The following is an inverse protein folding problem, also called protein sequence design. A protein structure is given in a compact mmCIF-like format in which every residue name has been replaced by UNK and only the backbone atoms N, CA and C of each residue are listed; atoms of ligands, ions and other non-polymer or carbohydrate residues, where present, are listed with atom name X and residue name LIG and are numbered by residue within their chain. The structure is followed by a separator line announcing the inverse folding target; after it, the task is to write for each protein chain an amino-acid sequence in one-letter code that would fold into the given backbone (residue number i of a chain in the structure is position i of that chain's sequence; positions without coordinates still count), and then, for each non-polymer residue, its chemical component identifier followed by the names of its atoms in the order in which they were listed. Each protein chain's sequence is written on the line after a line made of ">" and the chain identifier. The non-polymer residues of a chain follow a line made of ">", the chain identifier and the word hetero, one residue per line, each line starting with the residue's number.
data_IF_436801230482
#
_entry.id   IF_436801230482
#
_cell.length_a   1.000
_cell.length_b   1.000
_cell.length_c   1.000
_cell.angle_alpha   90.00
_cell.angle_beta   90.00
_cell.angle_gamma   90.00
#
_symmetry.space_group_name_H-M   'P 1'
#
loop_
_entity.id
_entity.type
_entity.pdbx_description
1 polymer ?
#
# COMPACT_ATOMS: atom_id res chain seq x y z
N UNK A 1 7.56 -12.22 45.41
CA UNK A 1 7.42 -12.36 43.95
C UNK A 1 7.86 -10.88 42.99
N UNK A 2 9.19 -11.78 42.12
CA UNK A 2 10.15 -10.91 41.89
C UNK A 2 9.42 -10.78 40.30
N UNK A 3 9.10 -10.00 39.55
CA UNK A 3 8.65 -9.50 38.13
C UNK A 3 9.57 -10.34 37.36
N UNK A 4 8.94 -11.55 36.49
CA UNK A 4 10.04 -12.15 35.48
C UNK A 4 10.57 -10.86 34.76
N UNK A 5 11.68 -10.43 34.76
CA UNK A 5 12.40 -9.96 33.28
C UNK A 5 12.06 -10.38 31.99
N UNK A 6 11.65 -9.88 31.14
CA UNK A 6 10.82 -11.51 29.55
C UNK A 6 11.99 -10.63 29.28
N UNK A 7 13.09 -11.86 29.37
CA UNK A 7 14.53 -11.75 28.77
C UNK A 7 13.61 -12.09 27.26
N UNK A 8 14.61 -11.15 26.40
CA UNK A 8 14.41 -10.74 24.48
C UNK A 8 14.21 -12.49 24.17
N UNK A 9 13.47 -13.19 23.07
CA UNK A 9 14.30 -14.43 22.27
C UNK A 9 15.50 -14.05 21.94
N UNK A 10 16.44 -15.26 21.73
CA UNK A 10 17.71 -15.22 21.56
C UNK A 10 17.37 -14.64 20.00
N UNK A 11 16.78 -14.88 18.94
CA UNK A 11 16.49 -14.42 18.19
C UNK A 11 16.34 -12.86 17.68
N UNK A 12 16.13 -12.14 18.65
CA UNK A 12 15.79 -11.09 18.76
C UNK A 12 17.10 -10.52 19.34
N UNK A 13 17.51 -10.92 20.18
CA UNK A 13 19.18 -10.19 20.36
C UNK A 13 20.19 -10.38 19.18
N UNK A 14 19.76 -11.43 18.68
CA UNK A 14 20.73 -12.00 17.44
C UNK A 14 20.42 -10.84 16.23
N UNK A 15 19.30 -10.39 16.14
CA UNK A 15 18.89 -9.27 15.51
C UNK A 15 19.37 -8.11 15.84
N UNK A 16 19.44 -7.43 16.68
CA UNK A 16 20.02 -6.46 17.60
C UNK A 16 21.34 -6.28 17.50
N UNK A 17 21.96 -7.55 17.77
CA UNK A 17 23.87 -7.60 17.61
C UNK A 17 23.83 -7.11 15.83
N UNK A 18 23.12 -7.84 15.12
CA UNK A 18 23.09 -7.66 13.84
C UNK A 18 23.35 -6.37 12.77
N UNK A 19 21.51 -5.90 13.83
CA UNK A 19 21.48 -4.12 12.98
C UNK A 19 22.44 -3.73 13.64
N UNK A 20 23.14 -3.68 14.61
CA UNK A 20 24.48 -2.69 15.47
C UNK A 20 25.73 -2.82 14.64
N UNK A 21 26.22 -4.10 13.85
CA UNK A 21 27.78 -4.39 13.02
C UNK A 21 26.99 -3.77 11.79
N UNK A 22 25.50 -3.87 11.51
CA UNK A 22 25.50 -3.06 10.15
C UNK A 22 25.22 -1.48 9.94
N UNK A 23 25.20 -1.31 11.21
CA UNK A 23 25.22 0.19 11.50
C UNK A 23 26.68 0.89 11.55
N UNK A 24 27.19 -0.05 11.95
CA UNK A 24 28.96 0.45 11.90
C UNK A 24 29.43 -0.19 10.08
N UNK A 25 29.20 -0.66 10.08
CA UNK A 25 29.72 -1.01 8.42
C UNK A 25 28.84 0.17 7.53
N UNK A 26 27.67 0.47 7.32
CA UNK A 26 27.04 1.53 7.36
C UNK A 26 27.90 2.88 7.48
N UNK A 27 28.66 3.48 8.65
CA UNK A 27 29.55 4.32 8.95
C UNK A 27 30.62 4.57 8.48
N UNK A 28 31.18 2.81 7.81
CA UNK A 28 32.46 3.03 7.88
C UNK A 28 32.29 3.11 5.84
N UNK A 29 31.37 2.62 5.27
CA UNK A 29 30.86 2.44 3.64
C UNK A 29 30.55 3.92 3.45
N UNK A 30 30.32 4.96 3.90
CA UNK A 30 29.54 6.26 4.12
C UNK A 30 31.05 7.09 4.21
N UNK A 31 31.93 6.71 5.26
CA UNK A 31 33.24 7.41 5.27
C UNK A 31 34.29 7.69 4.11
N UNK A 32 33.56 6.50 3.19
CA UNK A 32 34.05 5.79 1.79
C UNK A 32 33.68 6.51 0.62
N UNK A 33 32.90 6.91 1.41
CA UNK A 33 32.20 7.52 -0.25
C UNK A 33 31.02 6.50 -1.01
N UNK A 34 30.76 5.25 -0.44
CA UNK A 34 29.96 4.21 -0.85
C UNK A 34 28.24 4.59 -0.47
N UNK A 35 27.40 4.32 -1.44
CA UNK A 35 26.25 4.42 -1.76
C UNK A 35 25.59 3.30 -0.48
N UNK A 36 25.08 3.37 0.52
CA UNK A 36 24.32 2.96 1.44
C UNK A 36 22.93 2.58 1.96
N UNK A 37 21.64 3.61 0.54
CA UNK A 37 20.80 3.30 1.01
C UNK A 37 19.76 2.22 1.17
N UNK A 38 20.48 0.65 0.44
CA UNK A 38 20.28 -0.25 0.47
C UNK A 38 20.12 -1.64 2.14
N UNK A 39 21.70 -0.63 3.26
CA UNK A 39 21.36 -1.26 4.32
C UNK A 39 20.69 -0.70 5.55
N UNK A 40 20.72 1.20 4.93
CA UNK A 40 19.75 1.92 5.58
C UNK A 40 17.83 1.43 5.34
N UNK A 41 17.63 0.93 4.43
CA UNK A 41 16.49 0.36 3.97
C UNK A 41 16.09 -1.09 5.02
N UNK A 42 17.10 -1.88 4.90
CA UNK A 42 17.35 -3.26 6.23
C UNK A 42 17.07 -2.99 7.07
N UNK A 43 18.01 -1.92 8.00
CA UNK A 43 17.94 -1.83 9.39
C UNK A 43 16.56 -1.33 9.69
N UNK A 44 15.96 -0.27 8.86
CA UNK A 44 14.39 0.45 9.07
C UNK A 44 13.32 -0.76 9.19
N UNK A 45 13.70 -0.97 7.82
CA UNK A 45 12.68 -2.95 7.73
C UNK A 45 12.64 -3.86 9.29
N UNK A 46 14.07 -4.33 9.24
CA UNK A 46 14.54 -4.77 10.72
C UNK A 46 13.30 -4.20 12.10
N UNK A 47 13.69 -2.70 12.38
CA UNK A 47 13.01 -2.17 13.40
C UNK A 47 11.67 -2.42 13.48
N UNK A 48 10.85 -2.77 12.26
CA UNK A 48 9.53 -2.34 11.98
C UNK A 48 8.98 -3.67 12.24
N UNK A 49 9.58 -4.51 11.42
CA UNK A 49 9.54 -6.07 11.73
C UNK A 49 9.56 -6.52 12.83
N UNK A 50 10.77 -6.19 13.78
CA UNK A 50 10.66 -6.40 15.29
C UNK A 50 10.00 -6.54 16.01
N UNK A 51 8.98 -4.87 15.54
CA UNK A 51 7.71 -4.10 16.48
C UNK A 51 6.50 -4.93 16.03
N UNK A 52 6.68 -5.68 14.69
CA UNK A 52 5.30 -6.22 14.51
C UNK A 52 5.23 -7.63 14.99
N UNK A 53 6.66 -8.18 14.97
CA UNK A 53 6.70 -9.84 16.03
C UNK A 53 6.74 -9.60 17.33
N UNK A 54 6.89 -8.27 17.67
CA UNK A 54 6.85 -8.28 19.69
C UNK A 54 4.99 -8.13 19.76
N UNK A 55 4.37 -7.96 18.91
CA UNK A 55 2.96 -7.15 18.46
C UNK A 55 2.09 -8.66 18.45
N UNK A 56 2.50 -9.69 16.99
CA UNK A 56 2.54 -10.89 16.92
C UNK A 56 1.90 -11.68 18.08
N UNK A 57 3.44 -11.68 18.91
CA UNK A 57 3.53 -12.74 20.09
C UNK A 57 2.93 -12.94 21.14
N UNK A 58 1.94 -11.49 21.08
CA UNK A 58 1.31 -11.20 22.39
C UNK A 58 -0.40 -11.37 21.67
N UNK A 59 -0.65 -11.27 20.04
CA UNK A 59 -1.67 -10.87 20.21
C UNK A 59 -2.33 -12.06 19.17
N UNK A 60 -1.87 -13.61 19.60
CA UNK A 60 -1.95 -14.84 18.63
C UNK A 60 -3.55 -14.76 18.32
N UNK A 61 -4.45 -14.77 19.58
CA UNK A 61 -5.70 -14.68 19.21
C UNK A 61 -6.44 -14.21 17.84
N UNK A 62 -6.02 -12.63 17.29
CA UNK A 62 -5.99 -12.14 15.99
C UNK A 62 -5.57 -12.79 15.23
N UNK A 63 -4.26 -13.60 15.56
CA UNK A 63 -3.66 -13.64 14.46
C UNK A 63 -4.03 -15.45 13.76
N UNK A 64 -4.77 -16.06 14.86
CA UNK A 64 -5.77 -17.61 14.48
C UNK A 64 -6.64 -17.20 13.75
N UNK A 65 -7.12 -15.68 14.16
CA UNK A 65 -8.57 -15.02 13.06
C UNK A 65 -7.88 -14.85 11.37
N UNK A 66 -6.86 -14.16 11.42
CA UNK A 66 -6.88 -14.27 10.19
C UNK A 66 -6.20 -14.90 9.43
N UNK A 67 -5.50 -15.80 10.08
CA UNK A 67 -5.21 -17.64 9.17
C UNK A 67 -6.41 -18.07 8.86
N UNK A 68 -7.19 -18.31 9.72
CA UNK A 68 -8.82 -19.19 9.16
C UNK A 68 -9.41 -18.22 8.33
N UNK A 69 -9.01 -17.13 8.26
CA UNK A 69 -9.63 -16.61 7.21
C UNK A 69 -9.21 -16.99 5.57
N UNK A 70 -8.44 -17.04 5.65
CA UNK A 70 -7.48 -18.29 4.33
C UNK A 70 -7.72 -19.65 3.97
N UNK A 71 -8.17 -20.16 3.35
CA UNK A 71 -8.13 -21.38 3.36
C UNK A 71 -6.91 -22.75 3.45
N UNK A 72 -5.63 -21.82 2.42
CA UNK A 72 -4.57 -22.77 2.71
C UNK A 72 -3.92 -23.14 4.47
N UNK A 73 -3.99 -21.81 5.10
CA UNK A 73 -3.99 -21.89 6.40
C UNK A 73 -4.41 -22.22 7.38
N UNK A 74 -5.78 -22.38 7.57
CA UNK A 74 -7.58 -22.54 8.14
C UNK A 74 -6.68 -23.48 8.83
N UNK A 75 -6.52 -24.95 8.71
CA UNK A 75 -6.10 -25.99 9.31
C UNK A 75 -4.90 -25.97 10.14
N UNK A 76 -4.33 -25.45 9.65
CA UNK A 76 -3.33 -25.12 10.67
C UNK A 76 -3.13 -23.31 11.29
N UNK A 77 -4.10 -22.50 11.76
CA UNK A 77 -4.05 -21.62 11.95
C UNK A 77 -3.49 -21.04 13.46
N UNK A 78 -3.79 -22.28 14.00
CA UNK A 78 -3.24 -21.88 15.56
C UNK A 78 -1.70 -22.06 15.58
N UNK A 79 -1.23 -23.02 14.96
CA UNK A 79 0.49 -23.28 14.94
C UNK A 79 0.92 -21.74 14.11
N UNK A 80 0.51 -22.03 13.30
CA UNK A 80 1.17 -20.63 12.45
C UNK A 80 0.80 -19.54 13.54
N UNK A 81 0.07 -18.93 13.91
CA UNK A 81 -0.53 -18.15 14.98
C UNK A 81 0.89 -18.02 16.00
N UNK A 82 0.94 -19.09 16.25
CA UNK A 82 1.74 -19.08 17.57
C UNK A 82 3.65 -19.32 16.55
N UNK A 83 3.68 -19.33 15.47
CA UNK A 83 5.26 -19.66 14.86
C UNK A 83 5.85 -18.62 14.48
N UNK A 84 4.25 -16.92 14.06
CA UNK A 84 4.22 -16.12 13.50
C UNK A 84 5.91 -14.93 13.70
N UNK A 85 5.72 -14.83 15.44
CA UNK A 85 6.71 -13.83 15.41
C UNK A 85 7.95 -14.63 15.33
N UNK A 86 8.11 -15.79 15.73
CA UNK A 86 9.66 -16.19 15.58
C UNK A 86 10.39 -16.70 14.00
N UNK A 87 8.84 -16.87 13.19
CA UNK A 87 9.49 -16.64 12.01
C UNK A 87 9.72 -15.58 11.53
N UNK A 88 9.36 -14.23 11.30
CA UNK A 88 9.59 -12.75 10.93
C UNK A 88 10.38 -12.53 11.47
N UNK A 89 11.22 -12.80 13.31
CA UNK A 89 12.62 -12.69 13.45
C UNK A 89 13.23 -13.43 13.29
N UNK A 90 12.98 -14.71 12.41
CA UNK A 90 14.45 -15.28 11.73
C UNK A 90 14.02 -14.90 10.17
N UNK A 91 13.37 -14.36 9.72
CA UNK A 91 13.14 -13.55 8.33
C UNK A 91 14.25 -12.44 8.42
N UNK A 92 13.78 -11.63 9.40
CA UNK A 92 14.78 -10.36 9.43
C UNK A 92 16.26 -10.84 10.03
N UNK A 93 16.42 -11.51 10.52
CA UNK A 93 18.23 -12.38 10.46
C UNK A 93 18.50 -12.49 9.37
N UNK A 94 17.80 -13.79 8.38
CA UNK A 94 18.59 -13.59 7.35
C UNK A 94 18.67 -12.65 6.49
N UNK A 95 17.52 -11.76 6.47
CA UNK A 95 18.17 -10.19 5.85
C UNK A 95 19.68 -9.51 5.93
N UNK A 96 19.38 -9.45 7.38
CA UNK A 96 20.36 -9.02 8.05
C UNK A 96 21.91 -9.23 7.79
N UNK A 97 21.47 -10.89 8.12
CA UNK A 97 23.11 -11.52 7.60
C UNK A 97 23.12 -11.39 5.74
N UNK A 98 22.26 -11.62 5.10
CA UNK A 98 22.57 -11.00 3.45
C UNK A 98 23.25 -9.44 3.11
N UNK A 99 22.45 -8.23 3.82
CA UNK A 99 23.02 -6.86 4.18
C UNK A 99 23.99 -6.78 4.66
N UNK A 100 24.15 -7.67 5.67
CA UNK A 100 26.18 -7.72 6.47
C UNK A 100 27.30 -7.89 5.23
N UNK A 101 26.61 -8.92 5.13
CA UNK A 101 27.79 -9.64 4.00
C UNK A 101 27.82 -9.18 2.23
N UNK A 102 26.91 -8.59 2.08
CA UNK A 102 26.69 -7.14 0.87
C UNK A 102 27.62 -6.51 1.64
N UNK A 103 27.30 -5.62 2.01
CA UNK A 103 28.21 -4.37 2.61
C UNK A 103 29.28 -4.94 2.68
N UNK A 104 29.66 -5.86 3.60
CA UNK A 104 31.21 -6.36 3.82
C UNK A 104 31.94 -6.23 1.60
N UNK A 105 31.35 -6.84 0.94
CA UNK A 105 31.80 -7.21 0.03
C UNK A 105 31.89 -5.56 -1.06
N UNK A 106 31.17 -5.05 -0.86
CA UNK A 106 30.90 -3.51 -1.31
C UNK A 106 31.97 -2.74 -0.68
N UNK A 107 32.54 -2.63 0.40
CA UNK A 107 33.76 -2.08 1.29
C UNK A 107 35.28 -2.75 0.73
N UNK A 108 35.03 -4.12 0.90
CA UNK A 108 36.51 -4.83 0.54
C UNK A 108 36.72 -5.01 -0.81
N UNK A 109 35.56 -4.10 -1.91
CA UNK A 109 36.00 -4.32 -3.22
C UNK A 109 35.72 -5.47 -4.13
N UNK A 110 35.17 -6.52 -3.22
CA UNK A 110 35.03 -7.73 -3.87
C UNK A 110 33.50 -7.67 -5.26
N UNK A 111 33.20 -7.04 -5.28
CA UNK A 111 32.02 -6.54 -6.11
C UNK A 111 31.64 -4.87 -6.06
N UNK A 112 31.85 -4.19 -7.15
CA UNK A 112 31.19 -2.54 -7.48
C UNK A 112 29.51 -2.60 -7.58
N UNK A 113 28.73 -1.81 -7.01
CA UNK A 113 27.24 -2.19 -6.83
C UNK A 113 27.09 -0.45 -7.62
N UNK A 114 25.77 -0.43 -8.67
CA UNK A 114 25.18 1.06 -8.64
C UNK A 114 24.30 1.48 -7.60
N UNK A 115 24.91 2.61 -7.60
CA UNK A 115 23.99 4.08 -6.03
C UNK A 115 22.59 3.41 -6.69
N UNK A 116 21.88 3.49 -5.48
CA UNK A 116 20.39 4.01 -5.74
C UNK A 116 20.12 5.48 -6.19
N UNK A 117 18.92 5.42 -7.32
CA UNK A 117 18.50 6.61 -6.94
C UNK A 117 18.01 6.94 -6.50
N UNK A 118 18.10 8.61 -6.50
CA UNK A 118 17.24 9.14 -5.41
C UNK A 118 15.84 9.80 -6.21
N UNK A 119 14.63 9.61 -5.73
CA UNK A 119 13.31 9.96 -6.18
C UNK A 119 12.31 11.35 -5.92
N UNK A 120 12.51 11.71 -6.57
CA UNK A 120 12.30 13.19 -5.81
C UNK A 120 10.40 12.91 -5.93
N UNK A 121 9.83 12.70 -5.47
CA UNK A 121 8.71 11.94 -5.18
C UNK A 121 7.43 13.42 -5.39
N UNK A 122 8.16 14.64 -5.15
CA UNK A 122 7.55 15.60 -5.49
C UNK A 122 6.72 15.61 -6.72
N UNK A 123 7.92 15.44 -7.64
CA UNK A 123 8.14 16.17 -8.49
C UNK A 123 8.01 14.64 -10.18
N UNK A 124 7.03 13.66 -9.59
CA UNK A 124 7.22 12.58 -10.69
C UNK A 124 5.73 13.40 -11.74
N UNK A 125 6.42 12.94 -12.82
CA UNK A 125 5.11 13.22 -13.94
C UNK A 125 5.30 12.23 -14.77
N UNK A 126 3.93 11.69 -15.75
CA UNK A 126 3.59 10.86 -16.77
C UNK A 126 4.55 11.52 -17.97
N UNK A 127 4.94 10.65 -18.67
CA UNK A 127 6.13 11.42 -19.77
C UNK A 127 6.07 10.01 -21.09
N UNK A 128 5.33 10.19 -21.92
CA UNK A 128 4.80 9.16 -22.46
C UNK A 128 4.73 7.85 -22.10
N UNK A 129 5.27 6.90 -22.26
CA UNK A 129 5.08 5.43 -21.40
C UNK A 129 5.78 5.23 -20.33
N UNK A 130 6.40 6.42 -19.32
CA UNK A 130 7.07 6.61 -18.57
C UNK A 130 6.99 7.00 -17.34
N UNK A 131 7.71 6.73 -16.06
CA UNK A 131 7.12 8.06 -14.92
C UNK A 131 8.51 8.28 -14.96
N UNK A 132 8.66 10.25 -14.58
CA UNK A 132 9.98 10.64 -14.87
C UNK A 132 9.99 11.05 -13.64
N UNK A 133 10.86 11.53 -12.89
CA UNK A 133 11.49 12.19 -11.76
C UNK A 133 12.53 13.49 -11.81
N UNK A 134 11.82 14.54 -12.22
CA UNK A 134 12.67 15.63 -13.26
C UNK A 134 13.40 14.82 -14.30
N UNK A 135 14.33 14.55 -15.21
CA UNK A 135 14.28 14.26 -16.51
C UNK A 135 15.20 12.75 -16.35
N UNK A 136 14.73 12.48 -15.42
CA UNK A 136 15.08 10.52 -15.14
C UNK A 136 14.00 9.65 -15.11
N UNK A 137 13.77 8.80 -15.99
CA UNK A 137 13.07 7.62 -16.09
C UNK A 137 13.10 6.92 -14.39
N UNK A 138 11.83 7.06 -14.07
CA UNK A 138 12.25 5.90 -12.60
C UNK A 138 10.97 5.20 -12.43
N UNK A 139 10.81 3.72 -11.39
CA UNK A 139 10.18 3.17 -11.58
C UNK A 139 9.91 3.14 -10.02
N UNK A 140 8.50 3.03 -9.71
CA UNK A 140 8.19 3.68 -8.40
C UNK A 140 7.52 2.49 -7.72
N UNK A 141 7.47 2.03 -6.17
CA UNK A 141 7.19 1.11 -5.10
C UNK A 141 6.69 1.75 -4.39
N UNK A 142 5.17 1.31 -3.95
CA UNK A 142 4.34 1.72 -2.87
C UNK A 142 3.72 0.75 -2.69
N UNK A 143 2.86 0.70 -1.36
CA UNK A 143 1.92 -0.29 -0.60
C UNK A 143 0.70 0.54 -0.25
N UNK A 144 -0.19 -0.44 -1.17
CA UNK A 144 -1.75 -0.08 -1.13
C UNK A 144 -2.27 0.48 0.78
N UNK A 145 -3.08 1.20 1.04
CA UNK A 145 -3.44 1.30 2.49
C UNK A 145 -2.07 1.75 3.78
N UNK A 146 -1.00 1.26 3.52
CA UNK A 146 0.11 1.90 4.30
C UNK A 146 -0.06 2.71 5.77
N UNK A 147 -0.06 2.69 6.90
CA UNK A 147 0.30 3.81 7.75
C UNK A 147 1.20 4.88 7.43
N UNK A 148 0.71 5.98 8.15
CA UNK A 148 1.69 7.50 7.65
C UNK A 148 3.37 7.30 7.91
N UNK A 149 3.36 6.40 8.99
CA UNK A 149 4.79 6.41 9.22
C UNK A 149 5.48 5.19 8.44
N UNK A 150 4.91 4.70 7.16
CA UNK A 150 5.23 4.43 6.21
C UNK A 150 5.14 4.74 4.88
N UNK A 151 5.17 6.15 5.09
CA UNK A 151 5.57 7.64 3.69
C UNK A 151 6.88 7.80 4.24
N UNK A 152 7.66 7.34 3.47
CA UNK A 152 8.75 7.56 3.57
C UNK A 152 9.85 7.27 2.16
N UNK A 153 11.05 7.15 2.20
CA UNK A 153 12.04 7.06 1.23
C UNK A 153 11.96 5.37 0.94
N UNK A 154 11.52 4.52 2.02
CA UNK A 154 11.43 2.93 1.41
C UNK A 154 11.13 2.68 1.73
N UNK A 155 9.55 2.68 1.60
CA UNK A 155 8.21 2.39 1.35
C UNK A 155 7.32 3.07 0.54
N UNK A 156 7.94 4.18 -0.06
CA UNK A 156 7.61 5.07 -1.06
C UNK A 156 6.58 6.31 -0.18
N UNK A 157 6.06 7.25 -1.40
CA UNK A 157 5.53 8.64 -0.78
C UNK A 157 4.34 9.10 -1.97
N UNK A 158 4.07 7.79 -2.41
CA UNK A 158 2.39 8.25 -3.35
C UNK A 158 1.36 8.43 -2.93
N UNK A 159 0.91 9.99 -3.16
CA UNK A 159 -0.16 10.50 -2.54
C UNK A 159 -1.40 9.72 -3.38
N UNK A 160 -2.60 9.65 -2.37
CA UNK A 160 -3.79 9.35 -3.30
C UNK A 160 -5.42 9.19 -2.78
N UNK A 161 -5.76 9.65 -3.74
CA UNK A 161 -6.93 10.77 -3.26
C UNK A 161 -8.43 9.55 -4.26
N UNK A 162 -9.21 8.82 -3.35
CA UNK A 162 -10.07 8.13 -3.77
C UNK A 162 -11.42 8.60 -4.12
N UNK A 163 -12.24 8.56 -5.76
CA UNK A 163 -14.00 9.12 -5.64
C UNK A 163 -14.19 7.61 -5.72
N UNK A 164 -15.58 7.57 -4.96
CA UNK A 164 -16.76 6.47 -5.11
C UNK A 164 -17.85 7.49 -5.26
N UNK A 165 -18.80 6.63 -5.52
CA UNK A 165 -20.43 6.74 -5.77
C UNK A 165 -21.34 7.46 -4.91
N UNK A 166 -20.65 6.33 -3.57
CA UNK A 166 -21.47 6.76 -2.45
C UNK A 166 -20.92 8.38 -2.27
N UNK A 167 -19.97 8.77 -2.28
CA UNK A 167 -19.61 10.01 -2.23
C UNK A 167 -20.99 11.19 -2.35
N UNK A 168 -21.45 10.90 -3.75
CA UNK A 168 -23.11 11.34 -3.76
C UNK A 168 -24.02 11.75 -2.69
N UNK A 169 -24.62 12.47 -2.61
CA UNK A 169 -25.44 12.89 -1.47
C UNK A 169 -27.47 12.62 -2.26
N UNK A 170 -27.46 12.76 -3.34
CA UNK A 170 -28.51 13.70 -3.83
C UNK A 170 -28.46 13.26 -5.78
N UNK A 171 -29.54 13.46 -5.95
CA UNK A 171 -29.50 13.26 -7.87
C UNK A 171 -29.26 14.79 -8.19
N UNK A 172 -28.77 16.22 -7.21
CA UNK A 172 -27.92 16.83 -8.19
C UNK A 172 -26.58 16.65 -8.19
N UNK A 173 -25.96 15.45 -7.29
CA UNK A 173 -24.78 15.11 -7.21
C UNK A 173 -23.90 16.27 -6.30
N UNK A 174 -24.94 16.56 -5.22
CA UNK A 174 -24.13 17.31 -4.43
C UNK A 174 -23.48 16.29 -3.69
N UNK A 175 -22.11 16.22 -3.48
CA UNK A 175 -21.22 16.00 -2.67
C UNK A 175 -21.21 15.81 -1.26
N UNK A 176 -21.47 14.56 -0.32
CA UNK A 176 -20.95 15.26 0.73
C UNK A 176 -20.12 16.06 1.37
N UNK A 177 -20.40 17.10 2.57
CA UNK A 177 -19.40 17.88 2.85
C UNK A 177 -18.03 17.13 3.12
N UNK A 178 -18.12 16.14 3.92
CA UNK A 178 -16.75 15.49 4.02
C UNK A 178 -16.37 14.59 2.60
N UNK A 179 -16.97 14.52 2.00
CA UNK A 179 -16.49 14.47 0.34
C UNK A 179 -15.15 15.38 -0.09
N UNK A 180 -16.15 16.32 -0.14
CA UNK A 180 -15.49 17.81 -0.82
C UNK A 180 -14.64 18.18 0.05
N UNK A 181 -14.99 18.41 1.55
CA UNK A 181 -13.51 18.88 2.37
C UNK A 181 -12.30 17.93 2.08
N UNK A 182 -12.37 16.81 1.94
CA UNK A 182 -11.40 15.57 2.31
C UNK A 182 -10.60 15.75 0.92
N UNK A 183 -11.14 16.09 -0.63
CA UNK A 183 -10.76 16.08 -1.38
C UNK A 183 -10.04 17.45 -1.41
N UNK A 184 -10.68 18.50 -1.24
CA UNK A 184 -10.05 19.96 -1.31
C UNK A 184 -9.35 20.09 -0.33
N UNK A 185 -9.50 20.29 0.59
CA UNK A 185 -7.82 20.07 1.52
C UNK A 185 -6.97 18.85 1.48
N UNK A 186 -6.92 17.74 0.69
CA UNK A 186 -6.05 17.06 0.61
C UNK A 186 -4.75 17.40 0.11
N UNK A 187 -3.60 17.35 1.49
CA UNK A 187 -2.36 17.51 0.79
C UNK A 187 -1.49 17.60 -0.12
N UNK A 188 -1.40 18.37 -1.15
CA UNK A 188 -0.92 17.85 -2.57
C UNK A 188 0.63 18.11 -2.38
N UNK A 189 1.05 16.96 -1.89
CA UNK A 189 2.72 17.05 -1.54
C UNK A 189 3.27 16.49 -2.77
N UNK A 190 3.04 14.96 -2.41
CA UNK A 190 3.88 14.19 -3.52
C UNK A 190 2.99 13.87 -4.74
N UNK A 191 4.03 13.54 -6.11
CA UNK A 191 2.98 13.06 -7.04
C UNK A 191 2.22 12.00 -6.53
N UNK A 192 1.21 11.55 -7.45
CA UNK A 192 -0.11 10.19 -7.22
C UNK A 192 -0.33 10.45 -8.02
N UNK A 193 -2.23 9.47 -7.49
CA UNK A 193 -3.03 9.56 -8.59
C UNK A 193 -4.15 8.93 -8.09
N UNK A 194 -5.71 9.57 -8.62
CA UNK A 194 -6.89 9.65 -8.01
C UNK A 194 -7.61 7.62 -8.67
N UNK A 195 -7.97 7.50 -7.13
CA UNK A 195 -8.48 5.81 -7.72
C UNK A 195 -10.20 6.17 -7.59
N UNK A 196 -10.65 5.45 -8.71
CA UNK A 196 -11.94 5.54 -9.35
C UNK A 196 -12.86 4.19 -7.84
N UNK A 197 -13.48 4.26 -7.30
CA UNK A 197 -13.77 2.95 -6.28
C UNK A 197 -15.09 3.04 -6.99
N UNK A 198 -15.80 1.70 -7.44
CA UNK A 198 -16.91 1.16 -8.26
C UNK A 198 -17.35 0.43 -6.90
N UNK A 199 -17.59 1.09 -5.89
CA UNK A 199 -18.37 0.61 -4.73
C UNK A 199 -19.62 0.85 -5.30
N UNK A 200 -20.82 0.06 -4.03
CA UNK A 200 -22.46 0.45 -4.09
C UNK A 200 -22.75 1.37 -4.28
N UNK A 201 -23.95 1.44 -5.27
CA UNK A 201 -24.76 2.84 -5.34
C UNK A 201 -24.85 3.25 -4.45
N UNK A 202 -25.10 4.88 -3.89
CA UNK A 202 -25.48 5.60 -2.61
C UNK A 202 -26.97 5.32 -2.50
N UNK A 203 -27.45 4.83 -1.30
CA UNK A 203 -29.17 4.14 -0.44
C UNK A 203 -29.61 4.79 -1.45
N UNK A 204 -29.77 5.79 -1.80
CA UNK A 204 -31.15 7.12 -1.82
C UNK A 204 -31.32 6.94 -3.52
N UNK A 205 -29.86 6.60 -3.93
CA UNK A 205 -30.45 5.99 -5.68
C UNK A 205 -30.85 4.63 -5.56
N UNK A 206 -30.53 3.53 -4.57
CA UNK A 206 -31.49 2.47 -5.09
C UNK A 206 -32.67 2.49 -4.44
N UNK A 207 -33.07 3.72 -3.60
CA UNK A 207 -34.26 3.94 -3.11
C UNK A 207 -35.08 4.27 -4.02
N UNK A 208 -34.59 5.04 -5.16
CA UNK A 208 -35.17 5.40 -6.79
C UNK A 208 -35.43 4.55 -7.68
N UNK A 209 -34.35 3.43 -7.81
CA UNK A 209 -34.12 2.35 -8.72
C UNK A 209 -33.39 1.48 -8.44
N UNK A 210 -33.99 0.46 -7.71
CA UNK A 210 -33.76 -0.48 -7.17
C UNK A 210 -32.65 -1.32 -7.94
N UNK A 211 -32.91 -1.39 -9.65
CA UNK A 211 -32.10 -2.24 -10.75
C UNK A 211 -31.06 -1.73 -10.42
N UNK A 212 -30.51 -0.47 -10.74
CA UNK A 212 -28.74 -0.17 -10.47
C UNK A 212 -28.39 -1.12 -9.91
N UNK A 213 -28.38 -1.96 -9.07
CA UNK A 213 -27.79 -3.21 -7.99
C UNK A 213 -28.05 -4.18 -9.35
N UNK A 214 -28.18 -4.03 -10.00
CA UNK A 214 -28.60 -5.82 -10.85
C UNK A 214 -27.38 -5.95 -11.84
N UNK A 215 -26.83 -6.96 -12.44
CA UNK A 215 -25.56 -7.15 -12.65
C UNK A 215 -24.57 -7.15 -11.88
N UNK A 216 -24.46 -6.44 -10.51
CA UNK A 216 -23.38 -6.10 -9.80
C UNK A 216 -22.55 -7.70 -9.75
N UNK A 217 -21.27 -7.31 -9.81
CA UNK A 217 -19.81 -7.99 -9.92
C UNK A 217 -19.09 -7.63 -8.59
N UNK A 218 -17.92 -8.29 -8.46
CA UNK A 218 -17.31 -7.86 -6.89
C UNK A 218 -16.22 -6.81 -6.67
N UNK A 219 -16.35 -6.05 -7.66
CA UNK A 219 -15.41 -4.95 -7.39
C UNK A 219 -16.38 -3.37 -8.11
N UNK A 220 -17.58 -3.57 -8.76
CA UNK A 220 -18.66 -2.99 -10.06
C UNK A 220 -19.80 -3.85 -9.16
N UNK A 221 -20.34 -2.62 -8.15
CA UNK A 221 -21.48 -3.11 -7.59
C UNK A 221 -22.79 -2.66 -8.31
N UNK A 222 -22.89 -2.39 -9.24
CA UNK A 222 -23.95 -1.61 -10.01
C UNK A 222 -23.71 -2.15 -11.25
N UNK A 223 -24.99 -1.97 -12.17
CA UNK A 223 -25.20 -1.62 -13.66
C UNK A 223 -24.30 -0.72 -14.76
N UNK A 224 -23.47 -0.95 -15.15
CA UNK A 224 -22.60 0.17 -15.98
C UNK A 224 -23.32 0.34 -16.97
N UNK A 225 -24.60 -0.01 -17.46
CA UNK A 225 -25.04 0.56 -18.93
C UNK A 225 -26.51 1.07 -18.37
N UNK A 226 -26.39 1.43 -17.28
CA UNK A 226 -28.02 2.18 -16.59
C UNK A 226 -27.73 4.07 -16.39
N UNK A 227 -28.61 4.35 -17.22
CA UNK A 227 -28.17 5.43 -17.76
C UNK A 227 -27.96 6.46 -16.18
N UNK A 228 -28.78 6.20 -15.31
CA UNK A 228 -28.72 6.88 -13.73
C UNK A 228 -27.22 7.00 -13.50
N UNK A 229 -26.73 5.51 -13.18
CA UNK A 229 -25.46 5.28 -12.90
C UNK A 229 -24.22 6.05 -13.90
N UNK A 230 -24.59 6.19 -14.85
CA UNK A 230 -23.66 7.06 -15.99
C UNK A 230 -24.08 8.35 -15.44
N UNK A 231 -25.47 8.92 -15.37
CA UNK A 231 -25.17 10.07 -14.69
C UNK A 231 -24.67 10.59 -13.54
N UNK A 232 -24.93 9.42 -12.52
CA UNK A 232 -24.35 9.89 -11.11
C UNK A 232 -22.42 10.22 -11.74
N UNK A 233 -21.99 9.17 -12.25
CA UNK A 233 -20.20 9.34 -12.32
C UNK A 233 -20.29 10.91 -13.23
N UNK A 234 -21.13 11.34 -14.04
CA UNK A 234 -20.68 12.50 -14.80
C UNK A 234 -21.34 14.02 -14.03
N UNK A 235 -21.95 13.56 -12.85
CA UNK A 235 -21.95 14.67 -12.11
C UNK A 235 -20.85 14.78 -10.80
N UNK A 236 -20.64 13.41 -10.52
CA UNK A 236 -19.57 13.29 -9.54
C UNK A 236 -17.87 13.96 -9.95
N UNK A 237 -18.12 13.79 -11.28
CA UNK A 237 -17.01 14.17 -12.28
C UNK A 237 -16.97 16.06 -12.44
N UNK A 238 -17.31 15.80 -12.63
CA UNK A 238 -18.16 18.11 -12.66
C UNK A 238 -18.23 18.35 -11.51
N UNK A 239 -18.78 17.66 -10.34
CA UNK A 239 -18.18 18.26 -8.85
C UNK A 239 -16.59 18.39 -8.17
N UNK A 240 -15.80 16.95 -8.68
CA UNK A 240 -14.93 16.97 -7.82
C UNK A 240 -13.25 17.71 -9.00
N UNK A 241 -13.50 17.14 -10.20
CA UNK A 241 -12.48 17.91 -11.48
C UNK A 241 -11.68 19.03 -11.31
N UNK A 242 -13.02 19.88 -10.59
CA UNK A 242 -12.29 21.33 -10.61
C UNK A 242 -11.27 21.44 -9.62
N UNK A 243 -11.54 20.46 -8.36
CA UNK A 243 -10.78 20.85 -6.94
C UNK A 243 -9.52 19.99 -7.07
N UNK A 244 -9.16 19.22 -8.01
CA UNK A 244 -8.11 18.57 -8.15
C UNK A 244 -7.29 18.80 -9.29
N UNK A 245 -8.11 19.78 -10.00
CA UNK A 245 -7.35 20.05 -11.53
C UNK A 245 -5.48 20.96 -10.34
N UNK A 246 -4.38 20.37 -11.51
CA UNK A 246 -3.04 21.04 -11.29
C UNK A 246 -2.57 20.66 -9.62
N UNK A 247 -3.24 19.95 -9.09
CA UNK A 247 -3.12 19.18 -7.85
C UNK A 247 -1.60 18.08 -8.06
N UNK A 248 -0.87 17.84 -7.29
CA UNK A 248 0.70 16.40 -7.19
C UNK A 248 -0.50 15.62 -7.36
N UNK A 249 -1.03 15.06 -6.12
CA UNK A 249 -1.51 13.88 -6.54
C UNK A 249 -2.61 13.39 -7.60
N UNK A 250 -2.55 14.24 -8.84
CA UNK A 250 -3.40 13.58 -10.13
C UNK A 250 -2.07 13.57 -11.14
N UNK A 251 -1.15 13.54 -10.86
CA UNK A 251 0.83 13.22 -11.57
C UNK A 251 0.35 12.09 -12.31
N UNK A 252 0.16 11.34 -11.66
CA UNK A 252 0.24 9.95 -12.14
C UNK A 252 -1.19 9.30 -12.79
N UNK A 253 -1.98 10.56 -13.00
CA UNK A 253 -3.33 10.10 -13.75
C UNK A 253 -4.47 9.68 -13.01
N UNK A 254 -5.76 8.91 -13.43
CA UNK A 254 -6.79 8.25 -12.38
C UNK A 254 -6.94 7.07 -13.54
N UNK A 255 -6.45 6.32 -11.86
CA UNK A 255 -6.23 4.81 -11.75
C UNK A 255 -8.05 4.34 -11.75
N UNK A 256 -8.24 3.73 -12.63
CA UNK A 256 -9.71 2.83 -12.66
C UNK A 256 -9.57 1.62 -11.65
N UNK A 257 -10.40 1.20 -10.90
CA UNK A 257 -10.34 -0.12 -9.99
C UNK A 257 -11.08 -1.00 -10.51
N UNK A 258 -11.27 -1.45 -12.21
CA UNK A 258 -11.89 -2.44 -12.17
C UNK A 258 -11.28 -3.67 -12.22
N UNK A 259 -10.59 -4.01 -10.82
CA UNK A 259 -9.98 -5.07 -10.89
C UNK A 259 -10.78 -6.47 -11.32
N UNK A 260 -10.46 -6.97 -12.16
CA UNK A 260 -11.19 -8.13 -12.64
C UNK A 260 -12.13 -8.36 -13.43
N UNK A 261 -12.86 -7.42 -13.98
CA UNK A 261 -14.32 -7.25 -15.02
C UNK A 261 -14.09 -8.50 -15.77
N UNK A 262 -15.10 -9.16 -14.97
CA UNK A 262 -15.53 -10.24 -15.23
C UNK A 262 -17.70 -10.21 -15.94
N UNK A 263 -17.63 -9.68 -17.02
CA UNK A 263 -19.13 -9.56 -17.44
C UNK A 263 -19.36 -11.06 -17.62
N UNK A 264 -19.54 -11.97 -16.89
CA UNK A 264 -19.80 -13.73 -17.25
C UNK A 264 -21.29 -13.68 -17.32
N UNK A 265 -21.31 -13.33 -18.31
CA UNK A 265 -23.23 -13.72 -19.09
C UNK A 265 -23.15 -15.30 -18.47
N UNK A 266 -24.12 -15.70 -17.70
CA UNK A 266 -25.07 -17.12 -17.69
C UNK A 266 -25.59 -16.40 -19.13
N UNK A 267 -25.40 -17.40 -19.85
CA UNK A 267 -26.62 -18.12 -20.39
C UNK A 267 -27.25 -18.39 -20.07
N UNK A 268 -28.44 -17.30 -19.61
CA UNK A 268 -30.07 -18.20 -18.91
C UNK A 268 -30.31 -19.30 -20.28
N UNK A 269 -30.62 -20.40 -19.69
CA UNK A 269 -31.05 -21.71 -20.85
C UNK A 269 -31.64 -21.51 -22.45
N UNK A 270 -31.21 -21.83 -23.25
CA UNK A 270 -31.93 -21.82 -24.52
C UNK A 270 -33.70 -22.02 -23.99
N UNK A 271 -34.49 -21.29 -24.49
CA UNK A 271 -35.81 -21.53 -24.65
C UNK A 271 -35.61 -22.85 -26.10
N UNK A 272 -36.83 -23.07 -25.58
CA UNK A 272 -37.52 -24.90 -26.08
C UNK A 272 -38.52 -24.14 -25.59
#
# INVERSE_FOLDING_TARGET
>A
MIPALIMASESVENAEKKISKLNSLIIEAKSKGLDVQREELAVWMSKTFLGYAAWDEKNIEPNVYQFRAWPAYKKDAEKMAAELAEFERDEVNKMLDTAIEELQGVISGKYVRRPVPSIDWESIKVKGNQFVSGNRPVYINDYFTKPDFMVNEYCGKVDRVSLALPSIKNENGDLSYMGVEKIAKYPSKYSGYVLLWHGVAPKWALDIDPDLGIGSRYFTKYDIDNPNIRRFWETTFKSTIPLMKGKAYTDMGIYCQMNRIGFLCRKRGLLV
#
